data_IF_378206417545
#
_entry.id   IF_378206417545
#
_cell.length_a   1.000
_cell.length_b   1.000
_cell.length_c   1.000
_cell.angle_alpha   90.00
_cell.angle_beta   90.00
_cell.angle_gamma   90.00
#
_symmetry.space_group_name_H-M   'P 1'
#
loop_
_entity.id
_entity.type
_entity.pdbx_description
1 polymer ?
#
# COMPACT_ATOMS: atom_id res chain seq x y z
N UNK A 1 -47.46 22.04 4.05
CA UNK A 1 -46.77 22.71 2.67
C UNK A 1 -47.94 23.74 2.23
N UNK A 2 -46.83 25.11 2.20
CA UNK A 2 -47.92 26.19 1.67
C UNK A 2 -48.24 25.48 0.03
N UNK A 3 -49.65 26.01 0.07
CA UNK A 3 -50.34 25.69 -1.41
C UNK A 3 -50.76 26.55 -2.21
N UNK A 4 -49.52 26.84 -2.58
CA UNK A 4 -49.48 28.46 -3.80
C UNK A 4 -50.40 28.18 -4.61
N UNK A 5 -51.31 27.18 -5.12
CA UNK A 5 -52.12 27.12 -6.26
C UNK A 5 -53.41 27.75 -5.14
N UNK A 6 -53.68 27.03 -3.95
CA UNK A 6 -54.63 27.68 -3.06
C UNK A 6 -54.69 29.19 -2.70
N UNK A 7 -53.52 29.60 -2.40
CA UNK A 7 -53.09 31.08 -2.24
C UNK A 7 -53.21 31.73 -3.26
N UNK A 8 -53.52 31.90 -4.34
CA UNK A 8 -53.93 32.28 -5.95
C UNK A 8 -55.02 32.24 -6.09
N UNK A 9 -55.59 30.88 -5.88
CA UNK A 9 -57.47 30.97 -6.11
C UNK A 9 -57.78 32.05 -5.27
N UNK A 10 -57.51 31.56 -3.57
CA UNK A 10 -58.47 32.67 -2.94
C UNK A 10 -58.19 34.25 -3.08
N UNK A 11 -56.93 34.80 -3.57
CA UNK A 11 -56.94 35.61 -3.82
C UNK A 11 -57.56 36.21 -5.17
N UNK A 12 -57.83 35.41 -6.38
CA UNK A 12 -58.18 35.41 -7.61
C UNK A 12 -59.70 36.08 -7.27
N UNK A 13 -60.16 34.83 -6.51
CA UNK A 13 -61.92 34.81 -5.86
C UNK A 13 -62.12 36.47 -5.08
N UNK A 14 -61.48 36.68 -4.12
CA UNK A 14 -61.15 38.09 -4.03
C UNK A 14 -61.78 39.01 -4.45
N UNK A 15 -60.14 38.93 -6.06
CA UNK A 15 -60.37 40.05 -6.97
C UNK A 15 -61.75 40.11 -7.71
N UNK A 16 -62.10 38.99 -8.01
CA UNK A 16 -63.61 38.59 -8.65
C UNK A 16 -64.66 39.04 -7.75
N UNK A 17 -64.50 39.25 -6.22
CA UNK A 17 -65.55 39.25 -5.78
C UNK A 17 -66.69 38.16 -5.59
N UNK A 18 -65.83 36.93 -5.87
CA UNK A 18 -66.50 36.00 -5.56
C UNK A 18 -66.25 35.63 -3.60
N UNK A 19 -65.52 35.74 -2.86
CA UNK A 19 -65.29 35.82 -1.71
C UNK A 19 -64.67 37.40 -1.11
N UNK A 20 -64.98 37.28 0.28
CA UNK A 20 -64.98 38.40 1.37
C UNK A 20 -63.78 38.36 1.80
N UNK A 21 -62.86 37.91 1.95
CA UNK A 21 -61.84 37.79 2.87
C UNK A 21 -60.73 38.47 2.88
N UNK A 22 -60.24 38.88 3.74
CA UNK A 22 -59.44 39.87 3.69
C UNK A 22 -58.10 39.38 3.59
N UNK A 23 -56.77 40.25 3.45
CA UNK A 23 -55.68 39.47 2.99
C UNK A 23 -54.58 39.41 4.14
N UNK A 24 -55.57 38.93 5.41
CA UNK A 24 -54.93 38.61 6.68
C UNK A 24 -55.53 37.28 6.85
N UNK A 25 -56.90 37.14 6.76
CA UNK A 25 -57.57 35.89 6.60
C UNK A 25 -57.20 34.91 6.03
N UNK A 26 -56.93 35.55 4.38
CA UNK A 26 -56.62 34.34 3.43
C UNK A 26 -54.88 34.00 4.10
N UNK A 27 -53.67 35.24 4.57
CA UNK A 27 -52.72 34.65 4.76
C UNK A 27 -52.69 33.55 5.71
N UNK A 28 -53.63 33.82 6.82
CA UNK A 28 -53.51 32.64 7.73
C UNK A 28 -54.55 31.20 7.54
N UNK A 29 -55.66 31.12 6.46
CA UNK A 29 -56.18 29.89 5.80
C UNK A 29 -54.97 29.31 4.76
N UNK A 30 -53.60 29.48 4.23
CA UNK A 30 -52.92 29.19 3.16
C UNK A 30 -51.19 29.15 4.08
N UNK A 31 -51.12 29.56 5.39
CA UNK A 31 -49.92 29.90 5.59
C UNK A 31 -48.98 30.87 5.53
N UNK A 32 -49.17 31.65 4.53
CA UNK A 32 -48.78 32.53 3.58
C UNK A 32 -48.72 33.90 4.54
N UNK A 33 -47.17 34.53 5.13
CA UNK A 33 -47.39 36.05 5.63
C UNK A 33 -48.47 37.22 4.69
N UNK A 34 -48.91 37.71 5.55
CA UNK A 34 -49.86 39.25 4.55
C UNK A 34 -49.38 39.97 3.66
N UNK A 35 -47.81 40.14 3.88
CA UNK A 35 -46.12 40.37 2.81
C UNK A 35 -46.83 39.66 1.26
N UNK A 36 -46.34 38.19 1.14
CA UNK A 36 -46.60 37.41 0.62
C UNK A 36 -47.91 37.29 0.08
N UNK A 37 -48.98 37.34 0.48
CA UNK A 37 -49.78 37.15 0.11
C UNK A 37 -50.21 38.43 -1.18
N UNK A 38 -50.23 39.97 -0.42
CA UNK A 38 -49.82 41.30 -1.13
C UNK A 38 -49.24 41.02 -2.51
N UNK A 39 -47.81 40.56 -2.53
CA UNK A 39 -46.85 40.12 -3.80
C UNK A 39 -47.58 39.19 -4.73
N UNK A 40 -48.29 38.41 -4.29
CA UNK A 40 -49.19 37.45 -5.15
C UNK A 40 -50.54 38.16 -5.88
N UNK A 41 -51.14 39.18 -4.99
CA UNK A 41 -51.97 40.30 -5.43
C UNK A 41 -51.86 40.93 -6.72
N UNK A 42 -50.31 41.17 -6.63
CA UNK A 42 -49.71 42.00 -7.20
C UNK A 42 -49.32 41.58 -8.62
N UNK A 43 -48.98 40.28 -8.83
CA UNK A 43 -48.43 39.33 -9.36
C UNK A 43 -49.57 38.83 -10.43
N UNK A 44 -51.37 38.56 -10.02
CA UNK A 44 -52.36 38.38 -10.73
C UNK A 44 -52.78 39.66 -11.46
N UNK A 45 -52.65 40.37 -11.04
CA UNK A 45 -53.13 41.63 -11.63
C UNK A 45 -51.72 41.88 -13.22
N UNK A 46 -50.71 41.16 -13.14
CA UNK A 46 -49.51 41.38 -13.78
C UNK A 46 -49.51 40.39 -15.64
N UNK A 47 -49.70 39.14 -14.49
CA UNK A 47 -49.42 37.81 -15.13
C UNK A 47 -50.86 37.01 -14.90
N UNK A 48 -50.71 36.28 -15.82
CA UNK A 48 -52.01 34.67 -15.79
C UNK A 48 -51.55 33.45 -14.91
N UNK A 49 -52.38 33.00 -14.27
CA UNK A 49 -51.82 32.43 -12.86
C UNK A 49 -51.35 31.19 -13.17
N UNK A 50 -51.24 30.64 -14.35
CA UNK A 50 -50.33 29.44 -14.72
C UNK A 50 -49.17 29.90 -14.83
N UNK A 51 -48.75 30.83 -14.80
CA UNK A 51 -47.29 31.50 -15.09
C UNK A 51 -46.63 31.98 -13.60
N UNK A 52 -47.49 32.27 -13.01
CA UNK A 52 -47.34 32.72 -11.47
C UNK A 52 -47.21 31.23 -10.95
N UNK A 53 -47.61 30.43 -11.10
CA UNK A 53 -47.17 28.94 -10.10
C UNK A 53 -45.72 28.66 -10.98
N UNK A 54 -45.36 28.38 -12.03
CA UNK A 54 -43.72 28.25 -12.64
C UNK A 54 -42.79 29.02 -11.88
N UNK A 55 -41.63 28.76 -11.35
CA UNK A 55 -41.18 29.29 -10.98
C UNK A 55 -40.06 29.89 -11.76
N UNK A 56 -39.89 31.58 -11.09
CA UNK A 56 -39.46 31.99 -12.67
C UNK A 56 -37.85 31.41 -13.24
N UNK A 57 -37.27 30.66 -12.76
CA UNK A 57 -36.16 29.99 -12.91
C UNK A 57 -36.34 28.48 -13.53
N UNK A 58 -37.44 28.13 -13.66
CA UNK A 58 -38.27 27.16 -14.40
C UNK A 58 -37.48 27.33 -15.91
N UNK A 59 -36.96 25.77 -16.25
CA UNK A 59 -35.93 25.66 -17.81
C UNK A 59 -34.84 26.87 -17.79
N UNK A 60 -34.81 27.64 -17.03
CA UNK A 60 -33.26 28.45 -17.06
C UNK A 60 -32.18 27.38 -16.44
N UNK A 61 -31.27 27.10 -16.82
CA UNK A 61 -30.13 26.85 -16.43
C UNK A 61 -29.21 27.43 -15.23
N UNK A 62 -28.89 26.77 -14.35
CA UNK A 62 -28.46 27.49 -13.00
C UNK A 62 -26.92 28.01 -13.72
N UNK A 63 -26.65 29.26 -12.98
CA UNK A 63 -25.43 29.92 -13.04
C UNK A 63 -24.35 28.61 -13.07
N UNK A 64 -24.36 27.84 -11.92
CA UNK A 64 -22.99 26.94 -11.87
C UNK A 64 -23.52 25.58 -12.85
N UNK A 65 -24.12 25.85 -13.79
CA UNK A 65 -24.66 24.50 -15.19
C UNK A 65 -23.26 24.73 -15.40
N UNK A 66 -23.03 23.40 -15.77
CA UNK A 66 -21.88 23.46 -16.72
C UNK A 66 -22.25 23.84 -18.30
N UNK A 67 -21.15 24.06 -19.05
CA UNK A 67 -20.95 24.81 -19.83
C UNK A 67 -21.17 23.13 -21.21
N UNK A 68 -21.79 23.00 -22.53
CA UNK A 68 -21.36 22.24 -23.55
C UNK A 68 -19.81 22.02 -23.91
N UNK A 69 -19.38 22.76 -23.28
CA UNK A 69 -17.70 22.27 -23.65
C UNK A 69 -16.91 21.79 -22.76
N UNK A 70 -17.58 22.21 -21.41
CA UNK A 70 -17.19 21.69 -20.62
C UNK A 70 -17.10 20.13 -20.21
N UNK A 71 -18.53 20.07 -20.37
CA UNK A 71 -18.72 18.17 -20.74
C UNK A 71 -18.30 17.22 -21.67
N UNK A 72 -18.02 18.01 -22.79
CA UNK A 72 -17.33 17.60 -23.73
C UNK A 72 -16.06 17.34 -23.27
N UNK A 73 -15.62 18.36 -23.02
CA UNK A 73 -13.76 17.88 -22.13
C UNK A 73 -13.73 17.14 -21.64
N UNK A 74 -15.24 16.92 -20.64
CA UNK A 74 -14.80 16.11 -19.76
C UNK A 74 -14.77 14.77 -20.18
N UNK A 75 -16.03 14.44 -21.26
CA UNK A 75 -16.18 13.22 -21.90
C UNK A 75 -14.84 12.86 -22.55
N UNK A 76 -13.95 13.74 -23.52
CA UNK A 76 -12.72 13.40 -24.01
C UNK A 76 -11.93 13.01 -23.25
N UNK A 77 -11.74 13.68 -21.99
CA UNK A 77 -10.37 13.19 -20.77
C UNK A 77 -11.04 11.64 -19.97
N UNK A 78 -12.49 11.44 -20.43
CA UNK A 78 -12.44 10.16 -19.34
C UNK A 78 -12.33 8.89 -20.39
N UNK A 79 -12.19 9.45 -22.00
CA UNK A 79 -12.02 8.30 -22.59
C UNK A 79 -10.71 7.60 -22.41
N UNK A 80 -9.85 8.32 -21.93
CA UNK A 80 -7.89 8.23 -21.70
C UNK A 80 -8.45 6.91 -20.32
N UNK A 81 -9.52 6.93 -19.58
CA UNK A 81 -9.58 6.17 -18.11
C UNK A 81 -10.92 5.37 -18.62
N UNK A 82 -10.80 4.21 -19.30
CA UNK A 82 -11.98 3.65 -19.68
C UNK A 82 -13.32 3.22 -18.12
N UNK A 83 -12.10 2.55 -17.06
CA UNK A 83 -12.46 2.39 -15.88
C UNK A 83 -11.71 2.65 -15.12
N UNK A 84 -12.66 3.58 -14.71
CA UNK A 84 -12.08 4.21 -13.40
C UNK A 84 -12.98 4.53 -12.32
N UNK A 85 -12.71 4.32 -10.81
CA UNK A 85 -13.56 5.01 -9.92
C UNK A 85 -14.63 6.79 -9.86
N UNK A 86 -15.18 7.17 -9.64
CA UNK A 86 -15.52 8.57 -9.68
C UNK A 86 -14.58 8.89 -8.94
N UNK A 87 -14.55 9.01 -7.59
CA UNK A 87 -13.19 9.21 -6.60
C UNK A 87 -11.93 9.20 -7.82
N UNK A 88 -11.40 8.48 -8.22
CA UNK A 88 -9.84 8.55 -8.45
C UNK A 88 -10.17 9.35 -9.84
N UNK A 89 -11.24 9.58 -10.66
CA UNK A 89 -11.39 10.28 -11.62
C UNK A 89 -11.47 11.81 -11.34
N UNK A 90 -11.90 12.36 -10.55
CA UNK A 90 -12.00 13.22 -9.93
C UNK A 90 -10.96 13.62 -9.59
N UNK A 91 -9.79 13.33 -8.76
CA UNK A 91 -8.46 13.53 -8.27
C UNK A 91 -7.71 13.76 -9.39
N UNK A 92 -7.54 12.38 -10.73
CA UNK A 92 -6.94 12.95 -11.50
C UNK A 92 -7.41 13.95 -12.37
N UNK A 93 -8.65 13.90 -12.92
CA UNK A 93 -8.68 15.59 -13.33
C UNK A 93 -8.47 16.64 -12.68
N UNK A 94 -8.64 16.60 -11.55
CA UNK A 94 -8.34 17.88 -10.44
C UNK A 94 -7.12 18.41 -10.84
N UNK A 95 -6.05 16.99 -10.47
CA UNK A 95 -4.82 17.40 -10.37
C UNK A 95 -4.30 17.89 -11.84
N UNK A 96 -4.70 17.04 -12.92
CA UNK A 96 -4.11 17.04 -14.15
C UNK A 96 -4.31 18.36 -15.00
N UNK A 97 -5.85 18.79 -14.63
CA UNK A 97 -6.29 19.59 -15.57
C UNK A 97 -6.73 21.00 -14.46
N UNK A 98 -7.89 21.24 -13.66
CA UNK A 98 -8.26 22.05 -13.34
C UNK A 98 -7.36 22.70 -12.40
N UNK A 99 -6.24 22.20 -11.69
CA UNK A 99 -5.43 23.12 -10.80
C UNK A 99 -3.83 22.90 -11.32
N UNK A 100 -3.78 22.49 -12.66
CA UNK A 100 -2.74 22.74 -13.16
C UNK A 100 -2.42 23.83 -13.61
N UNK A 101 -1.48 24.68 -13.30
CA UNK A 101 -1.01 26.06 -14.03
C UNK A 101 -0.95 26.09 -15.38
N UNK A 102 -0.20 24.97 -15.85
CA UNK A 102 0.16 25.14 -17.49
C UNK A 102 -1.17 24.62 -18.09
N UNK A 103 -2.16 24.00 -17.58
CA UNK A 103 -3.32 24.35 -18.47
C UNK A 103 -4.75 25.41 -18.05
N UNK A 104 -4.12 26.62 -17.63
CA UNK A 104 -4.83 27.99 -17.60
C UNK A 104 -5.26 28.53 -19.03
N UNK A 105 -4.72 28.05 -20.03
CA UNK A 105 -5.18 28.59 -21.39
C UNK A 105 -6.70 27.39 -21.83
N UNK A 106 -6.59 26.25 -21.42
CA UNK A 106 -6.89 25.31 -21.88
C UNK A 106 -8.31 24.94 -20.82
N UNK A 107 -8.11 25.62 -19.61
CA UNK A 107 -9.60 25.97 -18.29
C UNK A 107 -10.37 26.94 -18.79
N UNK A 108 -9.06 28.24 -19.21
CA UNK A 108 -10.61 29.30 -19.88
C UNK A 108 -10.94 29.15 -20.81
N UNK A 109 -10.23 28.40 -21.70
CA UNK A 109 -11.41 28.37 -23.26
C UNK A 109 -12.39 27.30 -23.38
N UNK A 110 -12.66 26.45 -22.05
CA UNK A 110 -13.88 25.50 -22.02
C UNK A 110 -14.17 25.55 -20.86
N UNK A 111 -13.88 27.05 -19.87
CA UNK A 111 -14.98 27.23 -19.05
C UNK A 111 -14.76 25.53 -17.63
N UNK A 112 -13.54 25.31 -17.55
CA UNK A 112 -13.59 23.88 -16.78
C UNK A 112 -13.81 24.61 -15.30
N UNK A 113 -14.01 24.01 -14.33
CA UNK A 113 -14.19 24.56 -13.04
C UNK A 113 -14.21 23.06 -12.09
N UNK A 114 -14.09 23.50 -10.86
CA UNK A 114 -13.57 21.97 -9.88
C UNK A 114 -15.62 21.77 -9.51
N UNK A 115 -15.53 21.04 -9.48
CA UNK A 115 -17.14 20.54 -9.95
C UNK A 115 -17.03 19.39 -8.14
N UNK A 116 -18.65 19.04 -7.92
CA UNK A 116 -18.78 18.36 -6.66
C UNK A 116 -18.69 16.93 -7.06
N UNK A 117 -18.58 15.68 -6.16
CA UNK A 117 -18.87 14.50 -6.37
C UNK A 117 -20.19 14.28 -6.66
N UNK A 118 -21.16 14.73 -6.58
CA UNK A 118 -22.39 14.37 -7.21
C UNK A 118 -22.64 14.78 -8.24
N UNK A 119 -21.72 16.24 -8.88
CA UNK A 119 -22.00 16.36 -10.05
C UNK A 119 -21.45 15.14 -11.47
N UNK A 120 -20.22 14.68 -11.08
CA UNK A 120 -19.47 13.50 -11.27
C UNK A 120 -20.41 11.87 -11.46
N UNK A 121 -20.89 11.63 -9.89
CA UNK A 121 -21.59 10.98 -9.58
C UNK A 121 -23.33 11.03 -11.12
N UNK A 122 -23.67 11.91 -10.77
CA UNK A 122 -24.81 12.07 -12.15
C UNK A 122 -24.34 12.20 -13.38
N UNK A 123 -23.22 12.86 -14.02
CA UNK A 123 -22.57 12.63 -15.40
C UNK A 123 -22.53 10.70 -15.67
N UNK A 124 -21.99 10.05 -14.92
CA UNK A 124 -21.88 8.70 -14.97
C UNK A 124 -22.78 7.92 -15.34
N UNK A 125 -23.90 8.48 -14.41
CA UNK A 125 -25.10 8.12 -14.77
C UNK A 125 -25.90 7.99 -16.39
N UNK A 126 -25.90 9.40 -16.32
CA UNK A 126 -26.37 9.70 -17.62
C UNK A 126 -25.57 9.23 -18.87
N UNK A 127 -24.40 8.87 -18.53
CA UNK A 127 -23.47 8.83 -20.11
C UNK A 127 -23.15 6.87 -19.61
N UNK A 128 -23.60 6.23 -18.86
CA UNK A 128 -23.61 5.35 -18.51
C UNK A 128 -21.89 4.36 -18.28
N UNK A 129 -21.23 5.80 -17.87
CA UNK A 129 -19.82 5.17 -17.07
C UNK A 129 -20.25 4.31 -16.01
N UNK A 130 -19.46 2.83 -16.33
CA UNK A 130 -18.88 1.87 -15.00
C UNK A 130 -18.05 2.51 -14.61
N UNK A 131 -18.44 2.21 -12.78
CA UNK A 131 -17.51 2.46 -12.19
C UNK A 131 -17.01 1.09 -11.39
N UNK A 132 -15.49 0.99 -11.52
CA UNK A 132 -15.53 -0.45 -10.48
C UNK A 132 -15.70 -0.89 -9.37
N UNK A 133 -15.55 0.58 -8.76
CA UNK A 133 -16.69 0.30 -7.24
C UNK A 133 -17.91 -0.09 -7.20
N UNK A 134 -18.58 -1.42 -7.24
CA UNK A 134 -19.51 -1.54 -6.85
C UNK A 134 -20.28 -1.49 -5.40
N UNK A 135 -20.93 -1.01 -5.15
CA UNK A 135 -21.49 -0.81 -3.83
C UNK A 135 -22.24 -1.90 -3.35
N UNK A 136 -21.56 -3.24 -2.52
CA UNK A 136 -21.82 -4.28 -2.01
C UNK A 136 -23.99 -3.94 -1.86
N UNK A 137 -24.69 -4.55 -2.09
CA UNK A 137 -25.86 -4.97 -1.57
C UNK A 137 -25.76 -5.65 -0.09
N UNK A 138 -25.81 -5.18 1.13
CA UNK A 138 -25.80 -5.70 2.84
C UNK A 138 -26.45 -6.90 2.56
N UNK A 139 -25.89 -7.64 2.59
CA UNK A 139 -26.78 -9.12 3.06
C UNK A 139 -27.12 -8.86 3.93
N UNK A 140 -28.90 -9.35 4.43
CA UNK A 140 -29.98 -9.06 5.38
C UNK A 140 -29.86 -9.95 6.71
N UNK A 141 -28.72 -10.65 6.70
CA UNK A 141 -28.11 -11.36 7.49
C UNK A 141 -26.92 -11.40 8.00
N UNK A 142 -26.19 -10.27 7.21
CA UNK A 142 -24.56 -9.99 7.93
C UNK A 142 -24.85 -9.50 9.50
N UNK A 143 -23.74 -10.53 10.22
CA UNK A 143 -23.49 -10.39 11.47
C UNK A 143 -22.46 -9.37 11.73
N UNK A 144 -22.24 -8.34 12.44
CA UNK A 144 -21.46 -7.30 12.59
C UNK A 144 -20.66 -7.95 13.33
N UNK A 145 -18.91 -7.98 13.19
CA UNK A 145 -18.27 -8.57 14.04
C UNK A 145 -17.67 -7.29 14.79
N UNK A 146 -17.48 -7.28 15.91
CA UNK A 146 -16.54 -6.17 16.72
C UNK A 146 -15.52 -5.84 16.24
N UNK A 147 -15.28 -4.36 16.16
CA UNK A 147 -14.19 -3.71 15.33
C UNK A 147 -13.02 -3.86 16.44
N UNK A 148 -11.79 -4.25 15.61
CA UNK A 148 -10.80 -4.34 16.26
C UNK A 148 -9.98 -3.08 16.84
N UNK A 149 -10.06 -2.97 17.75
CA UNK A 149 -8.89 -1.14 18.29
C UNK A 149 -7.79 -1.33 17.26
N UNK A 150 -7.07 0.30 16.52
CA UNK A 150 -6.25 0.09 16.28
C UNK A 150 -4.65 0.01 16.96
N UNK A 151 -3.47 -0.24 16.99
CA UNK A 151 -2.56 -0.09 17.60
C UNK A 151 -2.41 1.30 17.98
N UNK A 152 -2.20 1.72 19.43
CA UNK A 152 -1.73 3.22 19.48
C UNK A 152 -0.80 3.92 19.40
N UNK A 153 -0.08 3.45 18.84
CA UNK A 153 1.11 4.46 18.01
C UNK A 153 1.88 3.62 16.87
N UNK A 154 2.56 4.20 16.10
CA UNK A 154 2.96 3.79 15.17
C UNK A 154 4.27 2.90 15.12
N UNK A 155 4.44 1.80 14.44
CA UNK A 155 5.52 0.98 14.26
C UNK A 155 5.23 0.00 15.37
N UNK A 156 4.44 -0.33 16.52
CA UNK A 156 3.71 -1.10 17.21
C UNK A 156 3.08 -2.32 16.69
N UNK A 157 2.37 -2.50 15.39
CA UNK A 157 2.17 -3.76 14.53
C UNK A 157 2.61 -3.17 12.87
N UNK A 158 3.51 -3.85 11.94
CA UNK A 158 3.00 -3.72 10.90
C UNK A 158 2.12 -5.18 10.32
N UNK A 159 1.56 -4.71 9.39
CA UNK A 159 0.74 -5.90 8.80
C UNK A 159 1.50 -6.35 7.34
N UNK A 160 1.67 -7.39 6.94
CA UNK A 160 2.04 -7.40 5.70
C UNK A 160 1.49 -8.78 4.98
N UNK A 161 1.23 -8.20 3.82
CA UNK A 161 0.64 -9.46 2.82
C UNK A 161 1.12 -9.13 1.25
N UNK A 162 1.03 -10.61 0.86
CA UNK A 162 1.18 -10.40 -0.88
C UNK A 162 -0.17 -10.58 -1.60
N UNK A 163 0.06 -9.67 -2.76
CA UNK A 163 -1.24 -9.51 -3.33
C UNK A 163 -0.89 -9.82 -5.01
N UNK A 164 -1.57 -11.49 -5.80
CA UNK A 164 -1.27 -11.11 -7.17
C UNK A 164 -2.32 -10.62 -8.23
N UNK A 165 -1.71 -9.71 -8.76
CA UNK A 165 -2.84 -8.76 -9.98
C UNK A 165 -1.92 -8.52 -11.09
N UNK A 166 -2.83 -8.11 -12.31
CA UNK A 166 -2.50 -7.64 -13.21
C UNK A 166 -1.98 -6.13 -13.34
N UNK A 167 -0.93 -5.84 -13.17
CA UNK A 167 -0.86 -3.88 -12.76
C UNK A 167 -0.52 -3.65 -14.15
N UNK A 168 -0.22 -3.87 -15.22
CA UNK A 168 0.20 -3.68 -16.63
C UNK A 168 -0.34 -3.80 -17.68
N UNK A 169 -2.02 -4.56 -16.95
CA UNK A 169 -3.01 -5.40 -18.05
C UNK A 169 -3.04 -5.61 -18.95
N UNK A 170 -1.66 -6.44 -19.12
CA UNK A 170 -1.02 -7.30 -19.81
C UNK A 170 -0.80 -8.95 -20.33
N UNK A 171 -2.01 -9.81 -19.42
CA UNK A 171 -2.48 -10.78 -19.47
C UNK A 171 -1.13 -11.54 -17.89
N UNK A 172 -0.13 -10.54 -17.29
CA UNK A 172 0.55 -10.89 -17.03
C UNK A 172 0.77 -10.88 -14.98
N UNK A 173 0.61 -11.40 -14.02
CA UNK A 173 0.31 -11.01 -12.63
C UNK A 173 1.46 -11.31 -12.16
N UNK A 174 1.94 -10.17 -11.09
CA UNK A 174 2.99 -10.06 -10.52
C UNK A 174 2.32 -9.71 -8.89
N UNK A 175 2.82 -10.34 -8.09
CA UNK A 175 2.76 -10.08 -6.25
C UNK A 175 2.95 -8.88 -6.48
N UNK A 176 2.20 -8.08 -5.59
CA UNK A 176 2.54 -6.70 -4.86
C UNK A 176 2.93 -7.25 -2.79
N UNK A 177 4.18 -7.12 -2.82
CA UNK A 177 4.33 -7.48 -1.27
C UNK A 177 4.15 -5.89 -0.62
N UNK A 178 2.98 -5.95 0.37
CA UNK A 178 2.72 -4.47 0.59
C UNK A 178 2.86 -4.74 2.55
N UNK A 179 3.15 -3.70 3.31
CA UNK A 179 3.54 -3.36 4.47
C UNK A 179 2.83 -2.04 4.74
N UNK A 180 1.94 -2.09 5.92
CA UNK A 180 0.71 -1.31 6.03
C UNK A 180 0.89 -1.02 8.00
N UNK A 181 0.95 -0.08 8.16
CA UNK A 181 1.14 0.14 10.17
C UNK A 181 -0.24 0.58 10.49
N UNK A 182 -0.70 -0.37 11.29
CA UNK A 182 -1.98 -0.87 12.19
C UNK A 182 -2.63 0.42 12.39
N UNK A 183 -1.84 1.59 13.35
CA UNK A 183 -2.24 2.69 13.72
C UNK A 183 -2.20 3.50 13.44
N UNK A 184 -1.95 4.09 12.13
CA UNK A 184 -2.31 4.78 10.93
C UNK A 184 -2.80 4.51 9.33
N UNK A 185 -2.75 3.17 9.12
CA UNK A 185 -3.23 2.84 8.12
C UNK A 185 -2.34 3.14 6.90
N UNK A 186 -1.05 3.59 7.18
CA UNK A 186 0.00 4.08 6.34
C UNK A 186 0.42 3.21 5.38
N UNK A 187 0.92 3.22 4.52
CA UNK A 187 1.54 1.99 3.41
C UNK A 187 2.74 2.89 3.91
N UNK A 188 3.88 2.02 4.51
CA UNK A 188 5.39 1.70 4.40
C UNK A 188 6.37 1.27 3.71
N UNK A 189 6.21 0.63 3.17
CA UNK A 189 6.67 -0.26 2.25
C UNK A 189 5.78 -1.15 0.91
N UNK A 190 6.17 -1.30 -0.04
CA UNK A 190 5.56 -1.84 -1.01
C UNK A 190 6.92 -2.80 -1.89
N UNK A 191 6.95 -3.71 -2.53
CA UNK A 191 7.44 -4.34 -3.47
C UNK A 191 7.39 -5.53 -4.82
N UNK A 192 7.44 -5.04 -6.05
CA UNK A 192 6.32 -5.72 -7.13
C UNK A 192 7.68 -6.91 -7.27
N UNK A 193 6.75 -8.55 -7.08
CA UNK A 193 8.01 -9.71 -7.75
C UNK A 193 7.20 -10.38 -8.65
N UNK A 194 7.80 -11.49 -9.70
CA UNK A 194 6.77 -11.70 -10.22
C UNK A 194 5.75 -13.09 -9.93
N UNK A 195 6.01 -13.55 -8.64
CA UNK A 195 5.16 -13.81 -7.70
C UNK A 195 5.34 -13.92 -6.06
N UNK A 196 4.78 -14.72 -5.18
CA UNK A 196 4.99 -14.10 -4.07
C UNK A 196 6.11 -15.14 -3.13
N UNK A 197 6.97 -14.98 -2.78
CA UNK A 197 8.18 -15.30 -2.53
C UNK A 197 9.16 -14.45 -1.15
N UNK A 198 9.80 -15.04 -0.75
CA UNK A 198 10.95 -14.86 0.23
C UNK A 198 11.56 -13.27 -0.06
N UNK A 199 11.74 -13.71 -1.64
CA UNK A 199 13.08 -12.17 -1.53
C UNK A 199 12.03 -11.10 -1.30
N UNK A 200 10.52 -11.14 -2.27
CA UNK A 200 9.54 -9.90 -2.12
C UNK A 200 9.75 -9.57 -0.48
N UNK A 201 9.38 -10.59 0.03
CA UNK A 201 9.23 -9.76 1.57
C UNK A 201 10.37 -9.38 2.12
N UNK A 202 11.94 -9.71 1.83
CA UNK A 202 13.22 -9.23 2.59
C UNK A 202 13.38 -8.09 1.83
N UNK A 203 12.78 -8.06 0.64
CA UNK A 203 13.04 -6.29 0.32
C UNK A 203 12.11 -5.78 0.69
N UNK A 204 10.88 -5.73 1.16
CA UNK A 204 9.61 -4.77 1.84
C UNK A 204 10.50 -4.36 2.93
N UNK A 205 10.83 -5.73 3.95
CA UNK A 205 11.68 -5.57 5.00
C UNK A 205 12.78 -4.43 5.16
N UNK A 206 13.50 -4.72 4.26
CA UNK A 206 15.00 -3.96 4.10
C UNK A 206 14.17 -2.46 3.89
N UNK A 207 13.28 -1.99 2.99
CA UNK A 207 12.53 -0.83 3.06
C UNK A 207 12.40 -0.32 4.18
N UNK A 208 11.10 -1.26 5.10
CA UNK A 208 10.99 -0.60 6.24
C UNK A 208 11.58 -0.32 7.13
N UNK A 209 12.82 -1.65 7.03
CA UNK A 209 13.89 -1.10 8.36
C UNK A 209 14.65 0.36 8.04
N UNK A 210 15.03 0.28 6.68
CA UNK A 210 16.03 1.55 6.58
C UNK A 210 15.95 2.80 6.36
N UNK A 211 14.47 2.95 6.52
CA UNK A 211 13.21 4.18 6.48
C UNK A 211 13.12 4.12 7.81
N UNK A 212 12.53 3.17 8.64
CA UNK A 212 11.80 3.81 9.98
C UNK A 212 12.29 3.08 11.10
N UNK A 213 12.86 2.01 11.00
CA UNK A 213 13.82 1.47 12.11
C UNK A 213 13.01 -0.13 12.47
N UNK A 214 13.12 -0.73 13.40
CA UNK A 214 12.50 -2.14 13.83
C UNK A 214 10.98 -1.71 14.10
N UNK A 215 10.08 -2.43 13.67
CA UNK A 215 8.97 -2.63 14.31
C UNK A 215 8.64 -3.76 15.59
N UNK A 216 7.95 -3.54 16.65
CA UNK A 216 7.44 -4.61 17.66
C UNK A 216 7.47 -5.32 16.96
N UNK A 217 6.28 -5.72 16.49
CA UNK A 217 5.07 -6.93 16.11
C UNK A 217 5.14 -7.02 14.45
N UNK A 218 5.46 -8.00 13.72
CA UNK A 218 4.74 -8.10 11.97
C UNK A 218 3.85 -9.29 11.87
N UNK A 219 2.40 -8.86 11.56
CA UNK A 219 1.46 -9.50 11.20
C UNK A 219 1.20 -10.09 10.03
N UNK A 220 1.07 -11.47 10.01
CA UNK A 220 0.76 -11.94 8.64
C UNK A 220 -0.37 -12.92 8.30
N UNK A 221 -0.65 -13.32 7.25
CA UNK A 221 -1.04 -14.69 7.33
C UNK A 221 0.09 -16.03 7.79
N UNK A 222 -0.95 -17.25 7.56
CA UNK A 222 -0.24 -18.39 7.71
C UNK A 222 0.45 -19.02 6.64
N UNK A 223 0.81 -18.29 6.00
CA UNK A 223 1.39 -18.56 4.18
C UNK A 223 3.11 -18.96 4.89
N UNK A 224 3.12 -20.30 4.60
CA UNK A 224 4.63 -20.98 4.14
C UNK A 224 5.75 -20.22 4.61
N UNK A 225 6.03 -19.47 3.79
CA UNK A 225 7.21 -18.23 3.31
C UNK A 225 7.43 -17.97 4.61
N UNK A 226 6.58 -17.05 5.42
CA UNK A 226 6.72 -16.54 6.55
C UNK A 226 6.51 -17.62 7.70
N UNK A 227 5.53 -18.24 8.11
CA UNK A 227 5.20 -18.71 9.62
C UNK A 227 5.28 -19.96 9.13
N UNK A 228 5.94 -20.97 9.82
CA UNK A 228 6.66 -22.15 10.11
C UNK A 228 5.32 -23.32 9.89
N UNK A 229 4.95 -24.57 9.16
CA UNK A 229 3.65 -25.21 9.48
C UNK A 229 4.25 -26.00 10.17
N UNK A 230 5.21 -26.36 10.99
CA UNK A 230 4.95 -27.45 11.73
C UNK A 230 5.75 -26.25 13.15
N UNK A 231 4.84 -26.57 14.35
CA UNK A 231 5.37 -26.26 15.38
C UNK A 231 6.97 -25.88 15.67
N UNK A 232 7.36 -27.09 15.94
CA UNK A 232 9.01 -26.68 15.95
C UNK A 232 9.76 -26.32 14.60
N UNK A 233 9.32 -25.58 13.95
CA UNK A 233 9.60 -25.11 12.43
C UNK A 233 10.18 -23.74 12.51
N UNK A 234 11.28 -23.54 11.59
CA UNK A 234 11.53 -22.04 11.30
C UNK A 234 11.76 -21.92 10.08
N UNK A 235 10.67 -20.96 9.38
CA UNK A 235 11.53 -20.36 8.12
C UNK A 235 12.48 -19.37 8.48
N UNK A 236 12.82 -19.32 7.11
CA UNK A 236 14.09 -18.17 6.55
C UNK A 236 13.36 -16.60 7.25
N UNK A 237 11.84 -16.40 6.93
CA UNK A 237 11.41 -15.21 7.04
C UNK A 237 11.57 -15.09 8.85
N UNK A 238 11.29 -16.15 9.31
CA UNK A 238 10.66 -16.08 10.92
C UNK A 238 12.13 -16.15 11.56
N UNK A 239 12.99 -16.65 11.13
CA UNK A 239 14.87 -16.40 11.18
C UNK A 239 15.18 -14.97 11.33
N UNK A 240 15.34 -14.59 10.24
CA UNK A 240 15.33 -12.70 10.10
C UNK A 240 14.33 -12.35 11.04
N UNK A 241 13.17 -12.39 11.63
CA UNK A 241 12.24 -11.76 12.33
C UNK A 241 12.91 -11.85 13.83
N UNK A 242 13.16 -12.70 14.22
CA UNK A 242 14.06 -13.54 15.51
C UNK A 242 15.67 -12.82 15.49
N UNK A 243 15.85 -12.50 14.74
CA UNK A 243 17.53 -12.05 14.58
C UNK A 243 17.39 -10.33 15.29
N UNK A 244 16.18 -10.12 14.45
CA UNK A 244 15.89 -8.62 14.85
C UNK A 244 15.07 -8.01 15.98
N UNK A 245 14.43 -9.05 16.68
CA UNK A 245 13.66 -9.21 17.91
C UNK A 245 12.36 -8.61 17.28
N UNK A 246 11.82 -8.47 16.29
CA UNK A 246 10.54 -8.47 16.00
C UNK A 246 9.68 -9.26 16.49
N UNK A 247 8.33 -9.57 17.36
CA UNK A 247 7.55 -10.53 16.99
C UNK A 247 6.64 -10.94 16.11
N UNK A 248 6.88 -11.97 15.94
CA UNK A 248 5.42 -12.50 14.74
C UNK A 248 4.50 -12.82 15.44
N UNK A 249 3.32 -12.29 14.47
CA UNK A 249 1.95 -12.56 14.63
C UNK A 249 0.87 -13.41 13.38
N UNK A 250 1.02 -14.67 13.64
CA UNK A 250 0.17 -15.80 12.72
C UNK A 250 -1.07 -14.96 13.16
N UNK A 251 -1.70 -14.54 11.54
CA UNK A 251 -3.50 -14.66 11.41
C UNK A 251 -4.21 -15.59 12.35
N UNK A 252 -4.98 -15.59 12.54
CA UNK A 252 -6.09 -16.32 13.89
C UNK A 252 -7.02 -16.36 12.59
N UNK A 253 -7.91 -15.03 12.22
CA UNK A 253 -9.27 -15.24 11.24
C UNK A 253 -9.04 -14.01 10.02
N UNK A 254 -9.65 -14.28 8.51
CA UNK A 254 -9.40 -13.64 7.95
C UNK A 254 -9.58 -11.82 8.01
N UNK A 255 -10.75 -11.80 9.17
CA UNK A 255 -11.38 -10.41 9.52
C UNK A 255 -10.08 -9.45 10.19
N UNK A 256 -9.21 -10.32 10.54
CA UNK A 256 -7.97 -9.16 11.43
C UNK A 256 -7.05 -8.90 10.26
N UNK A 257 -7.12 -9.13 9.04
CA UNK A 257 -6.37 -8.70 7.92
C UNK A 257 -7.41 -7.02 7.46
N UNK A 258 -7.83 -7.21 7.74
CA UNK A 258 -9.36 -6.26 7.10
C UNK A 258 -8.41 -4.65 6.48
N UNK A 259 -7.84 -4.03 7.08
CA UNK A 259 -6.96 -3.14 7.14
C UNK A 259 -6.00 -3.09 5.78
N UNK A 260 -5.18 -4.50 5.14
CA UNK A 260 -4.40 -4.46 4.38
C UNK A 260 -5.18 -4.59 3.46
N UNK A 261 -5.98 -6.03 3.54
CA UNK A 261 -7.10 -6.04 2.45
C UNK A 261 -7.68 -5.12 1.61
N UNK A 262 -8.11 -4.37 2.48
CA UNK A 262 -8.76 -2.86 1.70
C UNK A 262 -7.51 -2.25 1.28
N UNK A 263 -6.66 -2.13 1.44
CA UNK A 263 -5.61 -1.24 0.87
C UNK A 263 -4.98 -1.87 -0.61
N UNK A 264 -5.06 -3.44 -0.45
CA UNK A 264 -4.65 -3.75 -1.58
C UNK A 264 -5.97 -3.87 -2.99
N UNK A 265 -7.24 -3.73 -2.06
CA UNK A 265 -8.30 -3.24 -3.17
C UNK A 265 -8.38 -2.39 -3.66
N UNK A 266 -7.50 -1.24 -2.77
CA UNK A 266 -7.78 0.18 -3.16
C UNK A 266 -6.57 0.89 -3.99
N UNK A 267 -5.56 -0.10 -4.21
CA UNK A 267 -4.20 -0.20 -5.11
C UNK A 267 -4.38 -0.80 -6.10
N UNK A 268 -5.41 -2.35 -6.19
CA UNK A 268 -6.16 -2.71 -7.40
C UNK A 268 -6.66 -2.04 -8.56
N UNK A 269 -7.38 -1.32 -6.96
CA UNK A 269 -8.77 -0.30 -8.66
C UNK A 269 -7.65 1.03 -8.90
N UNK A 270 -7.23 2.00 -8.32
CA UNK A 270 -6.04 2.92 -8.29
C UNK A 270 -4.65 2.64 -9.16
N UNK A 271 -4.25 1.91 -8.99
CA UNK A 271 -2.87 1.88 -9.60
C UNK A 271 -2.87 1.27 -11.03
N UNK A 272 -3.50 0.69 -11.61
CA UNK A 272 -3.66 0.46 -12.49
C UNK A 272 -3.76 1.81 -13.87
N UNK A 273 -4.78 2.95 -13.36
CA UNK A 273 -4.70 4.08 -13.49
C UNK A 273 -3.34 5.11 -13.26
N UNK A 274 -2.65 5.19 -12.44
CA UNK A 274 -1.98 5.38 -12.16
C UNK A 274 -0.89 5.56 -12.20
N UNK A 275 -0.20 4.03 -12.64
CA UNK A 275 0.54 3.77 -13.89
C UNK A 275 0.91 4.10 -15.29
N UNK A 276 0.05 4.12 -16.15
CA UNK A 276 -0.58 4.47 -17.20
C UNK A 276 -0.58 6.06 -16.97
N UNK A 277 -1.21 6.82 -16.17
CA UNK A 277 -1.13 8.42 -16.15
C UNK A 277 0.85 8.52 -15.93
N UNK A 278 1.46 8.38 -15.21
CA UNK A 278 2.74 8.35 -15.09
C UNK A 278 3.80 7.54 -16.02
N UNK A 279 3.39 6.95 -17.26
CA UNK A 279 3.75 6.58 -18.08
C UNK A 279 5.22 5.22 -17.72
N UNK A 280 4.57 4.23 -16.50
CA UNK A 280 5.73 3.78 -15.82
C UNK A 280 5.55 2.65 -16.67
N UNK A 281 6.94 1.76 -17.26
CA UNK A 281 6.24 0.94 -18.38
C UNK A 281 6.98 -0.60 -17.40
N UNK A 282 7.93 -0.90 -16.77
CA UNK A 282 8.59 -1.55 -15.96
C UNK A 282 8.35 -2.08 -14.64
N UNK A 283 8.51 -3.02 -14.03
CA UNK A 283 8.67 -3.53 -12.58
C UNK A 283 9.47 -3.01 -11.98
N UNK A 284 10.72 -2.95 -12.46
CA UNK A 284 11.34 -2.14 -11.78
C UNK A 284 11.72 -0.14 -11.49
N UNK A 285 11.25 0.14 -12.42
CA UNK A 285 10.31 1.66 -12.14
C UNK A 285 9.66 1.96 -11.43
N UNK A 286 8.18 0.84 -11.56
CA UNK A 286 7.39 0.69 -10.75
C UNK A 286 7.82 0.62 -9.27
N UNK A 287 8.81 -0.72 -9.20
CA UNK A 287 9.20 -0.65 -7.56
C UNK A 287 9.77 0.93 -7.16
N UNK A 288 10.88 1.15 -7.83
CA UNK A 288 11.82 2.81 -7.56
C UNK A 288 10.42 4.02 -7.47
N UNK A 289 9.25 3.95 -8.52
CA UNK A 289 8.42 5.18 -8.40
C UNK A 289 6.77 4.91 -7.01
N UNK A 290 6.98 3.59 -6.64
CA UNK A 290 6.00 3.18 -5.88
C UNK A 290 6.61 3.65 -4.83
N UNK A 291 7.48 3.53 -3.91
CA UNK A 291 8.45 3.58 -2.58
C UNK A 291 8.88 4.67 -2.29
N UNK A 292 9.74 5.75 -3.56
CA UNK A 292 9.46 6.85 -3.73
C UNK A 292 8.89 8.31 -3.89
N UNK A 293 7.55 8.07 -4.25
CA UNK A 293 6.69 9.16 -4.54
C UNK A 293 4.99 8.40 -4.06
N UNK A 294 5.14 7.27 -5.17
CA UNK A 294 3.63 7.36 -4.85
C UNK A 294 2.63 6.36 -3.50
N UNK A 295 3.39 5.35 -2.67
CA UNK A 295 2.77 5.59 -1.27
C UNK A 295 2.59 7.31 -0.84
N UNK A 296 3.49 7.30 -0.53
CA UNK A 296 3.50 9.16 -0.17
C UNK A 296 2.05 9.95 -0.58
N UNK A 297 1.61 10.18 -2.07
CA UNK A 297 0.53 10.04 -2.64
C UNK A 297 -0.60 9.57 -2.18
N UNK A 298 -0.80 8.10 -2.11
CA UNK A 298 -1.88 7.13 -1.37
C UNK A 298 -2.16 7.76 0.22
N UNK A 299 -0.85 7.87 0.95
CA UNK A 299 -1.21 8.03 2.31
C UNK A 299 -1.43 9.52 2.38
N UNK A 300 -1.13 10.62 1.80
CA UNK A 300 -2.03 11.97 2.62
C UNK A 300 -3.32 11.68 2.40
N UNK A 301 -4.38 10.64 1.44
CA UNK A 301 -5.94 10.58 0.92
C UNK A 301 -6.15 9.65 1.79
N UNK A 302 -5.64 8.64 2.24
CA UNK A 302 -5.99 7.21 3.32
C UNK A 302 -5.45 7.41 4.70
N UNK A 303 -4.15 7.76 4.96
CA UNK A 303 -3.95 7.20 6.18
C UNK A 303 -4.43 8.76 6.93
N UNK A 304 -4.62 8.01 8.76
CA UNK A 304 -4.94 8.93 9.72
C UNK A 304 -3.68 9.26 10.89
N UNK A 305 -4.38 10.24 11.78
CA UNK A 305 -3.53 10.07 12.54
C UNK A 305 -3.37 8.91 13.59
N UNK A 306 -2.40 8.71 14.09
CA UNK A 306 -2.23 7.91 15.67
C UNK A 306 -2.96 8.05 16.42
N UNK A 307 -3.10 7.34 16.93
CA UNK A 307 -3.91 7.62 18.81
C UNK A 307 -2.44 8.55 19.63
N UNK A 308 -1.11 8.05 19.62
CA UNK A 308 -0.04 8.99 20.32
C UNK A 308 1.17 9.07 19.29
N UNK A 309 1.39 10.09 19.52
CA UNK A 309 2.07 10.78 19.06
C UNK A 309 3.59 10.01 18.69
N UNK A 310 4.19 9.33 19.86
CA UNK A 310 5.15 8.25 19.95
C UNK A 310 5.57 7.10 19.24
N UNK A 311 6.40 6.95 18.60
CA UNK A 311 6.70 5.77 17.70
C UNK A 311 6.98 4.76 18.53
N UNK A 312 6.96 3.50 17.90
CA UNK A 312 7.46 2.19 18.93
C UNK A 312 8.73 1.54 18.01
N UNK A 313 8.76 2.13 16.60
CA UNK A 313 10.35 1.61 15.77
C UNK A 313 11.29 2.01 16.67
N UNK A 314 12.36 1.02 16.34
CA UNK A 314 13.59 1.25 16.83
C UNK A 314 14.81 0.84 16.20
N UNK A 315 15.76 2.26 16.33
CA UNK A 315 16.87 2.45 15.52
C UNK A 315 17.62 1.27 15.32
N UNK A 316 18.09 0.40 13.94
CA UNK A 316 18.82 -0.65 13.47
C UNK A 316 20.17 -0.61 13.97
N UNK A 317 20.70 0.67 14.68
CA UNK A 317 22.26 0.42 15.58
C UNK A 317 22.55 -0.63 15.70
N UNK A 318 23.60 -1.11 15.33
CA UNK A 318 24.70 -2.12 15.24
C UNK A 318 24.08 -3.56 14.44
N UNK A 319 22.75 -3.30 13.68
CA UNK A 319 22.78 -4.25 12.98
C UNK A 319 22.90 -4.50 11.89
N UNK A 320 24.05 -5.37 11.29
CA UNK A 320 24.05 -5.93 10.24
C UNK A 320 23.23 -6.33 9.34
N UNK A 321 22.58 -5.74 8.60
CA UNK A 321 21.80 -6.40 7.62
C UNK A 321 22.18 -7.07 6.72
N UNK A 322 23.61 -6.84 6.00
CA UNK A 322 24.04 -8.19 5.13
C UNK A 322 24.13 -9.53 6.02
N UNK A 323 23.66 -9.92 7.45
CA UNK A 323 24.05 -11.00 7.90
C UNK A 323 22.84 -11.21 8.45
N UNK A 324 22.05 -10.17 8.60
CA UNK A 324 20.79 -10.64 8.97
C UNK A 324 19.80 -11.13 7.87
N UNK A 325 19.57 -10.50 6.95
CA UNK A 325 18.69 -10.64 5.76
C UNK A 325 18.85 -12.03 4.99
N UNK A 326 19.34 -13.21 5.16
CA UNK A 326 19.90 -14.12 4.87
C UNK A 326 19.00 -15.44 4.84
N UNK A 327 18.89 -15.97 3.52
CA UNK A 327 18.80 -17.55 4.17
C UNK A 327 19.96 -18.25 4.77
N UNK A 328 19.99 -19.45 5.22
CA UNK A 328 20.60 -20.12 6.32
C UNK A 328 20.42 -21.88 5.82
N UNK A 329 21.36 -22.24 5.73
CA UNK A 329 21.80 -23.89 5.43
C UNK A 329 23.10 -24.09 5.98
N UNK A 330 22.59 -25.63 6.72
CA UNK A 330 23.98 -26.53 7.45
C UNK A 330 24.21 -26.74 6.20
N UNK A 331 25.81 -26.98 6.23
CA UNK A 331 26.87 -27.64 5.58
C UNK A 331 27.81 -28.11 6.03
N UNK A 332 28.69 -29.17 5.50
CA UNK A 332 30.01 -29.96 6.08
C UNK A 332 30.68 -28.76 5.11
N UNK A 333 32.11 -28.66 5.99
CA UNK A 333 33.44 -28.32 5.36
C UNK A 333 33.59 -29.92 4.89
N UNK A 334 34.59 -29.34 3.53
CA UNK A 334 35.32 -30.18 3.05
C UNK A 334 36.49 -29.92 2.96
N UNK A 335 37.21 -30.46 2.20
CA UNK A 335 38.97 -30.87 1.94
C UNK A 335 39.15 -29.23 1.36
N UNK A 336 40.37 -28.70 2.09
CA UNK A 336 40.77 -27.25 1.68
C UNK A 336 39.86 -26.19 2.24
N UNK A 337 39.35 -25.89 3.39
CA UNK A 337 37.88 -25.64 4.04
C UNK A 337 37.08 -24.81 2.56
N UNK A 338 36.64 -25.77 2.43
CA UNK A 338 35.58 -25.66 0.97
C UNK A 338 34.51 -26.17 1.48
N UNK A 339 33.36 -24.86 1.46
CA UNK A 339 32.05 -25.73 1.50
C UNK A 339 31.57 -25.73 -0.23
N UNK A 340 30.51 -27.08 -0.03
CA UNK A 340 29.29 -26.96 -1.44
C UNK A 340 28.42 -26.52 -1.12
N UNK A 341 27.81 -25.23 -2.32
CA UNK A 341 26.48 -25.16 -2.06
C UNK A 341 25.81 -24.50 -3.57
N UNK A 342 24.78 -24.61 -3.38
CA UNK A 342 24.41 -24.36 -5.21
C UNK A 342 24.74 -25.12 -6.61
N UNK A 343 25.66 -25.84 -6.00
CA UNK A 343 26.45 -26.71 -7.58
C UNK A 343 27.84 -25.89 -7.49
N UNK A 344 28.08 -24.88 -6.75
CA UNK A 344 29.82 -24.63 -6.75
C UNK A 344 30.58 -24.88 -5.51
N UNK A 345 31.38 -23.92 -5.49
CA UNK A 345 32.40 -24.79 -4.23
C UNK A 345 32.95 -23.17 -4.00
N UNK A 346 32.59 -23.08 -2.59
CA UNK A 346 33.31 -21.99 -1.89
C UNK A 346 34.57 -22.26 -0.91
N UNK A 347 35.38 -21.16 -1.01
CA UNK A 347 36.86 -21.01 0.00
C UNK A 347 35.98 -20.44 1.53
N UNK A 348 36.35 -20.82 2.70
CA UNK A 348 35.71 -19.89 3.67
C UNK A 348 37.28 -18.99 4.00
N UNK A 349 36.88 -17.70 3.78
CA UNK A 349 38.10 -16.61 4.12
C UNK A 349 38.04 -15.82 5.13
N UNK A 350 38.77 -14.99 5.36
CA UNK A 350 38.69 -14.18 6.40
C UNK A 350 38.63 -12.68 6.28
N UNK A 351 38.26 -11.40 6.56
CA UNK A 351 38.03 -10.18 6.22
C UNK A 351 39.89 -9.81 5.51
N UNK A 352 40.74 -10.39 6.14
CA UNK A 352 42.42 -9.76 5.07
C UNK A 352 42.54 -10.67 3.92
N UNK A 353 41.20 -11.57 3.08
CA UNK A 353 41.08 -12.85 2.52
C UNK A 353 42.13 -13.78 2.64
N UNK A 354 42.23 -14.38 3.55
CA UNK A 354 43.18 -15.30 3.94
C UNK A 354 42.36 -16.74 4.14
N UNK A 355 43.02 -17.58 3.83
CA UNK A 355 42.16 -18.74 4.07
C UNK A 355 41.68 -18.96 5.59
N UNK A 356 40.56 -19.53 5.47
CA UNK A 356 40.05 -19.58 7.22
C UNK A 356 40.12 -21.01 7.60
N UNK A 357 40.88 -21.54 8.67
CA UNK A 357 41.62 -22.52 8.62
C UNK A 357 40.43 -23.66 9.36
N UNK A 358 39.80 -24.66 9.03
CA UNK A 358 38.31 -24.98 9.65
C UNK A 358 38.58 -26.77 9.42
N UNK A 359 38.55 -27.54 10.13
CA UNK A 359 38.52 -28.87 9.96
C UNK A 359 37.55 -29.40 9.19
N UNK A 360 37.79 -30.65 8.55
CA UNK A 360 37.12 -31.51 7.74
C UNK A 360 35.98 -31.59 8.39
N UNK A 361 34.67 -32.44 7.69
CA UNK A 361 33.77 -32.49 8.53
C UNK A 361 32.82 -31.68 9.23
N UNK A 362 33.47 -30.50 10.14
CA UNK A 362 33.07 -29.67 10.71
C UNK A 362 31.69 -29.50 9.76
N UNK A 363 30.53 -29.25 10.76
CA UNK A 363 29.37 -28.64 10.06
C UNK A 363 29.20 -26.83 10.79
N UNK A 364 28.96 -26.21 9.63
CA UNK A 364 28.55 -25.18 9.68
C UNK A 364 27.24 -24.42 8.89
N UNK A 365 27.31 -23.24 9.55
CA UNK A 365 25.60 -22.40 8.68
C UNK A 365 26.03 -22.03 7.65
N UNK A 366 26.05 -21.73 6.39
CA UNK A 366 25.65 -20.69 5.31
C UNK A 366 24.94 -20.21 5.32
N UNK A 367 25.02 -18.66 5.12
CA UNK A 367 24.01 -17.44 5.37
C UNK A 367 24.21 -16.59 3.62
N UNK A 368 23.39 -17.36 3.05
CA UNK A 368 23.40 -16.32 1.47
C UNK A 368 21.98 -15.33 1.71
N UNK A 369 22.92 -14.23 1.65
CA UNK A 369 21.93 -12.42 1.52
C UNK A 369 21.26 -12.90 0.57
N UNK A 370 19.78 -12.86 0.84
CA UNK A 370 18.09 -12.61 -0.13
C UNK A 370 18.69 -11.58 -1.23
N UNK A 371 19.14 -9.99 -1.08
CA UNK A 371 19.20 -8.81 -1.55
C UNK A 371 20.25 -9.04 -2.59
N UNK A 372 21.45 -9.57 -2.31
CA UNK A 372 22.80 -9.22 -3.68
C UNK A 372 23.81 -10.73 -3.49
N UNK A 373 23.02 -11.44 -3.03
CA UNK A 373 23.40 -13.29 -3.12
C UNK A 373 25.25 -13.23 -2.58
N UNK A 374 25.38 -12.29 -1.13
CA UNK A 374 26.93 -12.57 -0.92
C UNK A 374 26.36 -13.72 -0.21
N UNK A 375 27.47 -15.27 -0.03
CA UNK A 375 27.37 -15.54 1.09
C UNK A 375 28.60 -15.60 1.98
N UNK A 376 27.96 -16.24 2.90
CA UNK A 376 28.85 -15.98 4.25
C UNK A 376 28.78 -17.24 4.79
N UNK A 377 29.78 -17.59 5.53
CA UNK A 377 29.99 -18.56 6.97
C UNK A 377 30.29 -18.42 8.02
N UNK A 378 28.90 -18.93 9.00
CA UNK A 378 29.17 -18.83 10.56
C UNK A 378 29.66 -19.77 11.31
N UNK A 379 30.60 -19.54 11.66
CA UNK A 379 31.36 -20.64 12.71
C UNK A 379 31.81 -19.88 13.55
N UNK A 380 31.71 -20.71 14.91
CA UNK A 380 31.87 -20.13 16.23
C UNK A 380 31.46 -18.69 16.85
N UNK A 381 29.81 -18.58 15.98
CA UNK A 381 29.93 -17.34 16.43
C UNK A 381 30.19 -16.40 15.32
N UNK A 382 31.09 -16.39 15.04
CA UNK A 382 31.68 -15.22 13.73
C UNK A 382 31.25 -15.35 12.44
N UNK A 383 31.18 -14.29 11.37
CA UNK A 383 31.36 -14.71 10.26
C UNK A 383 32.20 -14.04 9.63
N UNK A 384 32.12 -14.75 8.39
CA UNK A 384 33.36 -15.09 7.16
C UNK A 384 32.88 -15.20 5.97
N UNK A 385 34.09 -14.69 5.07
CA UNK A 385 33.47 -14.19 4.23
C UNK A 385 33.42 -15.85 3.13
N UNK A 386 33.26 -15.63 2.01
CA UNK A 386 33.32 -16.88 0.98
C UNK A 386 34.38 -16.51 -0.61
N UNK A 387 34.80 -17.30 -0.90
CA UNK A 387 35.23 -17.11 -2.57
C UNK A 387 35.27 -18.49 -3.13
N UNK A 388 34.62 -18.10 -4.17
CA UNK A 388 33.76 -19.00 -5.38
C UNK A 388 35.00 -19.05 -5.69
N UNK A 389 35.44 -20.11 -6.66
CA UNK A 389 36.18 -21.23 -6.83
C UNK A 389 35.74 -21.17 -8.15
N UNK A 390 36.29 -20.96 -9.45
CA UNK A 390 35.70 -21.06 -10.96
C UNK A 390 35.71 -22.57 -11.62
N UNK A 391 36.72 -23.69 -11.03
CA UNK A 391 36.88 -24.70 -11.58
C UNK A 391 37.07 -25.84 -9.72
N UNK A 392 36.09 -27.15 -10.00
CA UNK A 392 36.78 -28.43 -9.19
C UNK A 392 37.87 -28.42 -9.17
N UNK A 393 38.68 -28.11 -8.26
CA UNK A 393 39.90 -28.33 -8.12
C UNK A 393 40.18 -30.48 -8.68
N UNK A 394 40.97 -30.47 -9.13
CA UNK A 394 41.77 -31.61 -9.90
C UNK A 394 42.12 -32.39 -8.80
N UNK A 395 42.25 -33.90 -8.70
CA UNK A 395 42.50 -34.92 -7.38
C UNK A 395 43.88 -34.72 -7.70
N UNK A 396 44.62 -34.06 -8.45
CA UNK A 396 46.21 -34.06 -8.48
C UNK A 396 46.83 -32.77 -7.31
N UNK A 397 45.38 -31.36 -7.87
CA UNK A 397 45.76 -30.15 -7.42
C UNK A 397 45.28 -30.04 -5.95
N UNK A 398 44.41 -30.94 -5.69
CA UNK A 398 43.82 -30.99 -4.15
C UNK A 398 45.20 -31.98 -3.36
N UNK A 399 45.77 -32.74 -3.94
CA UNK A 399 46.94 -33.53 -3.46
C UNK A 399 48.03 -32.60 -3.08
N UNK A 400 48.36 -31.46 -3.94
CA UNK A 400 49.12 -30.52 -3.68
C UNK A 400 49.39 -29.67 -2.88
N UNK A 401 47.93 -29.33 -2.63
CA UNK A 401 47.21 -28.33 -2.01
C UNK A 401 47.37 -28.69 -0.24
N UNK A 402 47.11 -29.80 -0.40
CA UNK A 402 46.37 -30.01 1.16
C UNK A 402 48.07 -30.90 1.85
N UNK A 403 49.00 -30.80 1.12
CA UNK A 403 50.44 -31.51 1.97
C UNK A 403 51.33 -30.34 2.60
N UNK A 404 51.43 -28.80 2.20
CA UNK A 404 51.72 -27.49 2.24
C UNK A 404 50.56 -27.11 3.33
N UNK A 405 49.56 -26.67 2.87
CA UNK A 405 48.77 -25.66 3.70
C UNK A 405 48.13 -26.44 4.77
N UNK A 406 47.57 -28.18 4.50
CA UNK A 406 47.25 -28.76 6.15
C UNK A 406 48.28 -28.72 7.19
N UNK A 407 49.50 -28.53 6.83
CA UNK A 407 50.36 -28.52 8.07
C UNK A 407 50.25 -27.24 8.64
N UNK A 408 50.28 -26.20 8.13
CA UNK A 408 50.09 -24.82 8.67
C UNK A 408 48.88 -24.43 8.86
N UNK A 409 47.76 -25.17 8.69
CA UNK A 409 46.40 -25.15 9.05
C UNK A 409 46.31 -26.10 10.17
N UNK A 410 46.63 -26.80 10.52
CA UNK A 410 46.92 -27.76 11.34
C UNK A 410 47.76 -27.27 12.67
N UNK A 411 48.63 -26.37 12.98
CA UNK A 411 49.18 -25.56 13.64
C UNK A 411 48.35 -24.63 13.90
N UNK A 412 47.78 -23.82 12.90
CA UNK A 412 47.09 -22.99 13.33
C UNK A 412 45.67 -22.96 14.21
N UNK A 413 44.91 -24.64 13.92
CA UNK A 413 43.73 -25.10 14.77
C UNK A 413 44.57 -25.40 16.04
N UNK A 414 45.84 -26.35 15.79
CA UNK A 414 46.00 -26.69 17.42
C UNK A 414 46.19 -25.46 18.41
N UNK A 415 46.85 -24.56 17.88
CA UNK A 415 46.99 -23.60 18.68
C UNK A 415 45.92 -22.73 19.02
N UNK A 416 45.22 -22.71 18.81
CA UNK A 416 43.46 -21.97 18.95
C UNK A 416 42.51 -22.75 19.41
N UNK A 417 43.09 -24.09 19.74
CA UNK A 417 42.68 -25.40 20.63
C UNK A 417 43.08 -24.72 21.98
N UNK A 418 44.22 -24.96 22.01
CA UNK A 418 45.35 -24.63 23.19
C UNK A 418 44.92 -23.20 23.83
N UNK A 419 44.67 -22.68 22.97
CA UNK A 419 43.91 -21.04 23.61
C UNK A 419 43.12 -21.19 24.04
N UNK A 420 41.72 -21.62 23.44
CA UNK A 420 40.71 -22.54 24.51
C UNK A 420 40.81 -22.65 25.21
N UNK A 421 41.66 -23.90 25.36
CA UNK A 421 41.57 -24.82 26.35
C UNK A 421 42.39 -24.18 27.88
N UNK A 422 43.51 -23.12 28.00
CA UNK A 422 43.76 -22.83 28.75
C UNK A 422 42.61 -21.46 29.13
N UNK A 423 42.10 -20.61 28.16
CA UNK A 423 40.52 -19.44 28.59
C UNK A 423 40.02 -20.58 29.51
N UNK A 424 39.20 -21.69 29.36
CA UNK A 424 38.36 -22.41 29.96
C UNK A 424 39.09 -23.07 30.81
N UNK A 425 40.25 -23.57 31.65
CA UNK A 425 41.12 -23.76 32.57
C UNK A 425 40.97 -22.48 33.86
N UNK A 426 41.31 -21.45 32.79
CA UNK A 426 41.12 -20.16 33.77
C UNK A 426 39.58 -19.34 34.48
N UNK A 427 38.87 -20.41 33.78
CA UNK A 427 37.15 -19.88 34.37
C UNK A 427 36.61 -20.77 35.06
N UNK A 428 37.48 -22.10 35.28
CA UNK A 428 37.28 -23.07 36.40
C UNK A 428 37.74 -22.64 37.71
#
# INVERSE_FOLDING_TARGET
>A
MHNKKYALKLVQDKLNGINNYSYLQIANLTGYSKKQIYRLNKKINEKDIDSILVHGLFGKPSNNSPSTKEIEFIKNFKNQYPVISISQFIDIYHEDIVMNKKMKKVIEENNLKLRSYSFYESLYKQEGWISPIKHKEFAKNYVSHPLREPSPRRGVLIMIDGTPHDWFQNGHKFSLHLAIDDATGEILAGWFMPNECLEGYVHLLYLLLTKYGIPENIYSDRHAILIPIKENGTTHFSSICKDLGINQIAALTPEAKGKVERMNKTLQNRLLNDIKRFKIQTYSELNKWFNSYYKNYINKKFAYKPKENKTAFVSLNNHNLDYILCTRFERTVLDGCVISYNGYYYKVITNDNELKPIFKGTKVTIYENVLNHKIFVKYHNQFYNTQMLENRLSRSEKIRITKVENQKILEQVLKERDERLKARAKRS
#
